data_IF_025193090718
#
_entry.id   IF_025193090718
#
_cell.length_a   1.000
_cell.length_b   1.000
_cell.length_c   1.000
_cell.angle_alpha   90.00
_cell.angle_beta   90.00
_cell.angle_gamma   90.00
#
_symmetry.space_group_name_H-M   'P 1'
#
loop_
_entity.id
_entity.type
_entity.pdbx_description
1 polymer ?
#
# COMPACT_ATOMS: atom_id res chain seq x y z
N UNK A 1 4.03 101.78 -15.76
CA UNK A 1 4.53 100.66 -15.25
C UNK A 1 4.19 100.47 -13.55
N UNK A 2 4.23 99.34 -12.96
CA UNK A 2 3.92 99.25 -11.58
C UNK A 2 3.36 99.64 -10.79
N UNK A 3 1.80 98.91 -10.47
CA UNK A 3 1.11 98.90 -9.45
C UNK A 3 0.37 97.88 -8.93
N UNK A 4 0.35 96.88 -9.60
CA UNK A 4 -0.05 95.27 -9.44
C UNK A 4 0.55 94.57 -8.96
N UNK A 5 1.70 94.71 -8.80
CA UNK A 5 3.10 93.43 -8.01
C UNK A 5 2.76 93.64 -6.65
N UNK A 6 2.12 94.35 -5.56
CA UNK A 6 1.92 94.36 -4.37
C UNK A 6 0.95 93.52 -3.85
N UNK A 7 0.08 92.88 -4.46
CA UNK A 7 -0.59 91.94 -3.99
C UNK A 7 -0.78 90.93 -3.63
N UNK A 8 0.28 90.36 -4.66
CA UNK A 8 0.72 88.93 -4.88
C UNK A 8 2.28 88.76 -4.18
N UNK A 9 2.96 89.35 -3.45
CA UNK A 9 4.02 89.55 -2.49
C UNK A 9 3.81 89.64 -1.04
N UNK A 10 2.23 89.57 -0.69
CA UNK A 10 1.86 89.33 1.33
C UNK A 10 1.17 88.66 0.90
N UNK A 11 0.55 88.01 -0.08
CA UNK A 11 -0.22 86.67 -0.11
C UNK A 11 0.42 85.29 -0.20
N UNK A 12 1.50 85.30 -1.16
CA UNK A 12 2.34 84.56 -2.09
C UNK A 12 2.12 83.08 -1.57
N UNK A 13 2.48 83.39 0.37
CA UNK A 13 2.78 82.38 1.07
C UNK A 13 1.64 80.91 1.59
N UNK A 14 0.29 82.29 1.52
CA UNK A 14 -0.86 82.00 1.45
C UNK A 14 -1.11 80.78 0.06
N UNK A 15 -1.09 81.41 -1.23
CA UNK A 15 -1.46 80.70 -1.79
C UNK A 15 -0.35 79.26 -2.46
N UNK A 16 0.91 79.23 -1.65
CA UNK A 16 1.57 77.99 -2.16
C UNK A 16 1.54 77.38 -1.16
N UNK A 17 0.82 77.25 0.07
CA UNK A 17 0.48 76.70 1.12
C UNK A 17 -0.82 75.98 0.08
N UNK A 18 -1.94 76.84 -0.19
CA UNK A 18 -3.28 75.89 -0.74
C UNK A 18 -2.88 75.28 -2.18
N UNK A 19 -1.87 75.39 -2.60
CA UNK A 19 -1.36 74.92 -4.15
C UNK A 19 -0.77 73.89 -3.52
N UNK A 20 -0.10 73.61 -2.27
CA UNK A 20 0.87 72.56 -1.74
C UNK A 20 -0.52 71.68 -1.32
N UNK A 21 -1.51 72.48 -0.74
CA UNK A 21 -2.47 71.62 0.12
C UNK A 21 -3.49 70.76 -1.51
N UNK A 22 -3.64 71.47 -2.44
CA UNK A 22 -4.42 70.95 -3.53
C UNK A 22 -3.12 69.70 -4.45
N UNK A 23 -1.97 69.66 -4.27
CA UNK A 23 -1.10 68.58 -4.61
C UNK A 23 -1.23 67.92 -4.15
N UNK A 24 -1.38 68.17 -2.35
CA UNK A 24 -1.06 67.15 -1.65
C UNK A 24 -2.82 66.36 -1.51
N UNK A 25 -3.88 66.81 -1.97
CA UNK A 25 -5.23 66.15 -2.45
C UNK A 25 -5.03 65.40 -3.80
N UNK A 26 -4.17 65.76 -4.67
CA UNK A 26 -4.36 65.54 -5.78
C UNK A 26 -3.15 63.74 -5.93
N UNK A 27 -1.72 64.07 -5.41
CA UNK A 27 -1.09 63.20 -5.14
C UNK A 27 -1.81 61.80 -4.10
N UNK A 28 -2.84 62.75 -2.64
CA UNK A 28 -3.56 61.42 -2.36
C UNK A 28 -4.62 60.88 -3.07
N UNK A 29 -5.25 61.33 -3.61
CA UNK A 29 -6.45 60.99 -4.39
C UNK A 29 -5.45 60.09 -5.62
N UNK A 30 -4.47 60.15 -6.17
CA UNK A 30 -3.79 59.59 -7.34
C UNK A 30 -2.96 58.25 -6.90
N UNK A 31 -2.42 58.38 -5.19
CA UNK A 31 -1.76 57.65 -4.74
C UNK A 31 -2.62 56.39 -4.53
N UNK A 32 -4.21 56.95 -4.55
CA UNK A 32 -5.02 56.15 -3.61
C UNK A 32 -5.83 54.21 -5.26
N UNK A 33 -4.67 54.19 -6.17
CA UNK A 33 -4.86 53.32 -7.25
C UNK A 33 -3.64 52.50 -6.36
N UNK A 34 -4.78 51.46 -5.23
CA UNK A 34 -4.21 49.86 -4.99
C UNK A 34 -4.27 49.44 -6.58
N UNK A 35 -3.03 48.76 -6.90
CA UNK A 35 -2.94 48.28 -7.63
C UNK A 35 -3.64 46.78 -7.01
N UNK A 36 -4.49 46.64 -7.10
CA UNK A 36 -5.27 45.12 -7.04
C UNK A 36 -4.54 44.06 -7.94
N UNK A 37 -3.53 43.16 -7.10
CA UNK A 37 -3.20 42.29 -7.96
C UNK A 37 -4.28 41.08 -7.75
N UNK A 38 -5.48 41.57 -8.98
CA UNK A 38 -6.82 40.53 -9.04
C UNK A 38 -5.68 39.59 -10.23
N UNK A 39 -6.17 38.25 -9.86
CA UNK A 39 -5.83 36.73 -10.64
C UNK A 39 -6.54 36.62 -11.61
N UNK A 40 -5.89 36.24 -12.46
CA UNK A 40 -6.90 36.24 -13.60
C UNK A 40 -6.70 34.82 -14.26
N UNK A 41 -7.62 34.09 -14.80
CA UNK A 41 -7.48 32.83 -15.52
C UNK A 41 -8.43 32.78 -16.51
N UNK A 42 -8.26 31.65 -17.52
CA UNK A 42 -9.23 31.67 -18.86
C UNK A 42 -10.12 30.17 -18.56
N UNK A 43 -10.89 30.56 -19.25
CA UNK A 43 -12.00 28.97 -19.46
C UNK A 43 -11.26 28.22 -20.10
N UNK A 44 -10.98 27.16 -19.98
CA UNK A 44 -10.28 26.22 -21.19
C UNK A 44 -10.89 25.03 -21.46
N UNK A 45 -11.12 24.39 -22.45
CA UNK A 45 -11.62 22.82 -22.81
C UNK A 45 -10.25 21.84 -22.47
N UNK A 46 -11.05 20.64 -21.68
CA UNK A 46 -10.47 19.80 -21.81
C UNK A 46 -10.77 18.61 -20.89
N UNK A 47 -10.13 17.52 -20.19
CA UNK A 47 -10.66 16.31 -19.17
C UNK A 47 -10.69 16.91 -17.56
N UNK A 48 -11.35 16.83 -17.02
CA UNK A 48 -11.84 17.03 -15.70
C UNK A 48 -12.07 15.24 -14.79
N UNK A 49 -11.23 15.21 -13.95
CA UNK A 49 -11.25 14.18 -13.17
C UNK A 49 -11.70 14.07 -11.56
N UNK A 50 -12.19 13.78 -11.18
CA UNK A 50 -12.61 13.32 -9.72
C UNK A 50 -12.07 12.50 -9.64
N UNK A 51 -10.91 12.90 -8.20
CA UNK A 51 -10.20 11.66 -7.75
C UNK A 51 -10.34 11.95 -6.44
N UNK A 52 -10.09 10.32 -5.59
CA UNK A 52 -9.91 9.83 -4.20
C UNK A 52 -8.66 9.68 -4.01
N UNK A 53 -8.39 10.19 -2.98
CA UNK A 53 -6.61 10.09 -2.55
C UNK A 53 -6.81 9.48 -1.19
N UNK A 54 -6.24 8.34 -1.17
CA UNK A 54 -6.13 7.71 -0.16
C UNK A 54 -4.51 6.88 -0.11
N UNK A 55 -4.02 6.88 1.18
CA UNK A 55 -2.36 6.64 1.72
C UNK A 55 -2.53 5.20 1.29
N UNK A 56 -1.22 5.15 1.67
CA UNK A 56 -1.18 3.09 1.54
C UNK A 56 0.45 2.88 1.78
N UNK A 57 0.67 2.07 1.31
CA UNK A 57 2.18 1.03 1.50
C UNK A 57 2.48 -0.09 0.40
N UNK A 58 3.50 -0.20 -0.11
CA UNK A 58 3.86 -1.16 -0.76
C UNK A 58 3.72 -2.96 0.13
N UNK A 59 3.14 -3.59 -0.46
CA UNK A 59 2.95 -4.99 0.03
C UNK A 59 2.70 -6.38 -1.39
N UNK A 60 3.02 -7.30 -0.74
CA UNK A 60 2.93 -8.41 -1.32
C UNK A 60 2.13 -9.72 -1.23
N UNK A 61 1.73 -10.39 -2.54
CA UNK A 61 0.64 -11.48 -2.11
C UNK A 61 1.54 -12.76 -1.31
N UNK A 62 2.92 -12.87 -2.22
CA UNK A 62 3.38 -14.17 -2.13
C UNK A 62 4.44 -13.67 -0.80
N UNK A 63 4.49 -13.30 0.70
CA UNK A 63 5.47 -12.82 1.57
C UNK A 63 5.10 -14.07 3.03
N UNK A 64 6.29 -14.77 2.80
CA UNK A 64 6.55 -15.80 4.12
C UNK A 64 7.64 -15.55 5.60
N UNK A 65 6.80 -15.64 6.61
CA UNK A 65 7.48 -15.69 8.00
C UNK A 65 7.74 -17.08 7.87
N UNK A 66 9.30 -17.41 7.79
CA UNK A 66 9.67 -18.36 8.37
C UNK A 66 10.49 -18.69 9.84
N UNK A 67 9.94 -19.98 10.09
CA UNK A 67 10.41 -20.25 11.56
C UNK A 67 10.83 -21.50 11.61
N UNK A 68 11.75 -22.38 12.59
CA UNK A 68 11.84 -23.61 13.21
C UNK A 68 10.49 -24.35 13.82
N UNK A 69 10.05 -25.47 13.41
CA UNK A 69 9.18 -26.36 14.31
C UNK A 69 9.59 -26.86 15.29
N UNK A 70 10.75 -26.73 15.63
CA UNK A 70 11.73 -27.34 16.77
C UNK A 70 12.57 -26.52 17.23
N UNK A 71 12.73 -26.05 18.57
CA UNK A 71 14.17 -25.23 19.34
C UNK A 71 15.46 -26.28 18.82
N UNK A 72 16.44 -25.26 18.72
CA UNK A 72 17.50 -25.75 18.84
C UNK A 72 18.67 -25.00 18.32
N UNK A 73 20.40 -25.02 18.50
CA UNK A 73 21.28 -24.67 18.00
C UNK A 73 21.48 -24.32 16.49
N UNK A 74 21.18 -23.26 16.04
CA UNK A 74 21.93 -23.02 14.49
C UNK A 74 23.17 -22.96 14.07
N UNK A 75 22.99 -24.42 13.41
CA UNK A 75 24.59 -25.29 12.61
C UNK A 75 25.21 -24.64 11.06
N UNK A 76 24.15 -24.18 10.71
CA UNK A 76 24.29 -23.65 9.07
C UNK A 76 23.38 -22.75 8.96
N UNK A 77 23.67 -21.47 8.00
CA UNK A 77 22.94 -20.27 8.00
C UNK A 77 23.59 -20.53 5.92
N UNK A 78 22.55 -20.60 5.11
CA UNK A 78 23.00 -20.50 3.37
C UNK A 78 22.75 -19.38 2.80
N UNK A 79 22.26 -18.38 3.52
CA UNK A 79 21.89 -17.44 2.68
C UNK A 79 22.49 -16.09 3.42
N UNK A 80 22.46 -14.72 2.58
CA UNK A 80 22.04 -13.59 3.41
C UNK A 80 20.61 -13.02 3.06
N UNK A 81 20.78 -11.47 3.66
CA UNK A 81 19.54 -10.69 3.24
C UNK A 81 19.68 -9.86 2.29
N UNK A 82 18.51 -9.51 1.13
CA UNK A 82 19.03 -9.50 -0.26
C UNK A 82 19.06 -10.78 -1.14
N UNK A 83 19.79 -11.57 -0.72
CA UNK A 83 20.00 -13.27 -1.66
C UNK A 83 18.44 -13.23 -2.12
N UNK A 84 18.40 -13.49 -3.67
CA UNK A 84 17.81 -14.36 -4.74
C UNK A 84 17.56 -15.99 -3.98
N UNK A 85 16.54 -16.27 -3.93
CA UNK A 85 16.59 -17.63 -3.81
C UNK A 85 15.13 -18.25 -4.11
N UNK A 86 15.69 -19.64 -4.73
CA UNK A 86 14.15 -21.03 -4.89
C UNK A 86 13.49 -21.62 -4.50
N UNK A 87 12.47 -22.08 -4.37
CA UNK A 87 11.71 -22.56 -3.90
C UNK A 87 12.51 -23.94 -3.55
N UNK A 88 12.78 -24.59 -2.01
CA UNK A 88 13.13 -25.63 -1.95
C UNK A 88 14.80 -25.06 -1.30
N UNK A 89 15.39 -23.94 -2.07
CA UNK A 89 16.80 -23.72 -1.28
C UNK A 89 16.46 -24.00 0.24
N UNK A 90 17.44 -24.33 0.49
CA UNK A 90 17.94 -24.56 2.46
C UNK A 90 18.84 -23.16 3.00
N UNK A 91 17.77 -22.55 3.65
CA UNK A 91 17.92 -21.32 4.42
C UNK A 91 18.92 -21.54 5.86
N UNK A 92 18.45 -21.91 6.51
CA UNK A 92 18.61 -22.55 7.84
C UNK A 92 19.05 -23.73 8.48
N UNK A 93 19.71 -24.47 9.40
CA UNK A 93 19.83 -26.16 9.64
C UNK A 93 20.17 -25.68 10.91
N UNK A 94 19.49 -25.99 12.49
CA UNK A 94 19.38 -26.77 13.41
C UNK A 94 20.60 -28.09 13.75
N UNK A 95 21.25 -28.29 14.69
CA UNK A 95 22.13 -29.39 14.87
C UNK A 95 20.64 -30.35 15.29
N UNK A 96 20.46 -31.63 13.94
CA UNK A 96 20.16 -32.34 14.08
C UNK A 96 20.43 -33.79 15.04
N UNK A 97 21.75 -34.18 15.44
CA UNK A 97 22.40 -34.79 15.99
C UNK A 97 21.85 -35.74 17.24
N UNK A 98 20.66 -34.67 17.94
CA UNK A 98 19.74 -35.53 18.38
C UNK A 98 18.47 -36.48 18.08
N UNK A 99 18.19 -35.14 17.19
CA UNK A 99 17.00 -35.85 16.30
C UNK A 99 17.06 -36.72 15.33
N UNK A 100 18.12 -37.01 14.53
CA UNK A 100 18.59 -38.11 13.68
C UNK A 100 18.65 -39.51 14.87
N UNK A 101 19.07 -39.26 15.84
CA UNK A 101 19.33 -40.55 16.44
C UNK A 101 18.16 -40.67 17.11
N UNK A 102 17.01 -40.22 17.68
CA UNK A 102 15.71 -40.01 17.52
C UNK A 102 15.11 -41.06 16.79
N UNK A 103 15.08 -40.70 15.90
CA UNK A 103 14.34 -41.05 14.32
C UNK A 103 15.31 -42.69 14.25
N UNK A 104 16.29 -41.81 14.40
CA UNK A 104 17.03 -43.86 13.96
C UNK A 104 16.33 -44.97 15.39
N UNK A 105 16.46 -44.62 16.51
CA UNK A 105 15.89 -45.16 17.37
C UNK A 105 14.15 -45.81 17.29
N UNK A 106 13.37 -44.64 16.21
CA UNK A 106 12.29 -45.05 15.77
C UNK A 106 11.84 -46.33 14.82
N UNK A 107 12.83 -46.02 14.23
CA UNK A 107 13.12 -46.86 13.01
C UNK A 107 13.05 -48.15 13.44
N UNK A 108 14.63 -48.02 14.43
CA UNK A 108 15.15 -49.91 15.33
C UNK A 108 13.92 -50.26 15.94
N UNK A 109 12.95 -49.76 16.80
CA UNK A 109 12.04 -50.10 17.33
C UNK A 109 10.68 -50.92 16.46
N UNK A 110 10.83 -49.81 15.35
CA UNK A 110 9.56 -50.01 14.17
C UNK A 110 9.79 -51.71 13.42
N UNK A 111 11.06 -51.91 12.98
CA UNK A 111 11.82 -52.94 12.88
C UNK A 111 11.15 -54.68 14.06
N UNK A 112 11.91 -53.63 14.92
CA UNK A 112 11.49 -55.18 15.96
C UNK A 112 10.16 -55.63 16.12
N UNK A 113 9.12 -54.75 15.80
CA UNK A 113 7.91 -55.12 16.21
C UNK A 113 7.49 -55.48 14.56
N UNK A 114 8.00 -54.80 13.78
CA UNK A 114 7.58 -55.77 12.10
C UNK A 114 7.98 -56.96 12.06
N UNK A 115 8.92 -57.57 12.76
CA UNK A 115 9.73 -58.71 13.10
C UNK A 115 8.83 -59.55 14.22
N UNK A 116 7.87 -59.36 14.75
CA UNK A 116 7.28 -60.02 16.01
C UNK A 116 5.92 -60.17 15.12
N UNK A 117 5.42 -59.13 14.43
CA UNK A 117 4.22 -59.30 13.09
C UNK A 117 4.23 -60.33 12.76
N UNK A 118 5.47 -60.27 11.91
CA UNK A 118 5.82 -61.51 11.38
C UNK A 118 5.84 -62.96 11.85
N UNK A 119 6.75 -62.77 12.94
CA UNK A 119 6.51 -64.35 13.52
C UNK A 119 5.37 -64.65 13.80
N UNK A 120 4.45 -63.66 14.64
CA UNK A 120 3.05 -64.64 15.00
C UNK A 120 2.21 -64.42 14.01
N UNK A 121 2.16 -63.99 12.70
CA UNK A 121 1.74 -64.96 11.65
C UNK A 121 2.11 -66.02 10.89
N UNK A 122 3.23 -66.05 10.83
CA UNK A 122 3.94 -67.59 10.62
C UNK A 122 3.52 -68.86 11.59
N UNK A 123 3.28 -68.21 12.76
CA UNK A 123 2.64 -69.32 13.84
C UNK A 123 0.90 -69.55 13.50
N UNK A 124 0.81 -68.82 13.34
CA UNK A 124 -1.02 -68.32 12.80
C UNK A 124 -1.50 -68.92 11.36
N UNK A 125 -0.37 -68.97 10.40
CA UNK A 125 -0.47 -69.66 9.04
C UNK A 125 -1.18 -70.59 8.49
N UNK A 126 -1.30 -71.40 9.59
CA UNK A 126 -2.33 -72.36 9.23
C UNK A 126 -3.53 -72.98 10.05
N UNK A 127 -3.81 -71.75 10.86
CA UNK A 127 -4.71 -71.53 12.13
C UNK A 127 -5.99 -70.55 11.61
N UNK A 128 -6.05 -70.09 10.21
CA UNK A 128 -6.82 -69.23 9.34
C UNK A 128 -8.48 -69.46 9.80
N UNK A 129 -8.82 -70.71 9.96
CA UNK A 129 -10.28 -70.60 10.05
C UNK A 129 -10.61 -71.34 11.53
N UNK A 130 -9.64 -71.18 12.36
CA UNK A 130 -9.60 -72.43 13.84
C UNK A 130 -8.99 -71.17 14.83
N UNK A 131 -8.44 -69.94 14.29
CA UNK A 131 -7.95 -68.96 15.78
C UNK A 131 -8.70 -68.91 16.61
N UNK A 132 -8.07 -69.36 17.71
CA UNK A 132 -8.88 -69.25 19.17
C UNK A 132 -8.86 -67.50 19.90
N UNK A 133 -9.14 -67.39 20.61
CA UNK A 133 -9.42 -65.67 20.90
C UNK A 133 -8.20 -65.23 21.26
N UNK A 134 -7.08 -66.28 21.71
CA UNK A 134 -6.52 -65.82 22.54
C UNK A 134 -5.25 -65.60 21.17
N UNK A 135 -5.19 -66.35 20.78
CA UNK A 135 -4.34 -66.11 19.15
C UNK A 135 -4.82 -65.02 18.42
N UNK A 136 -5.97 -64.45 18.45
CA UNK A 136 -6.41 -63.40 17.71
C UNK A 136 -6.08 -62.21 18.56
N UNK A 137 -6.10 -62.29 19.93
CA UNK A 137 -5.77 -61.16 20.91
C UNK A 137 -4.06 -60.54 20.50
N UNK A 138 -3.44 -61.54 20.36
CA UNK A 138 -2.14 -62.15 20.58
C UNK A 138 -1.78 -60.84 18.77
N UNK A 139 -2.23 -61.64 17.86
CA UNK A 139 -2.11 -60.86 16.62
C UNK A 139 -2.62 -59.68 16.83
N UNK A 140 -3.41 -59.36 17.25
CA UNK A 140 -3.95 -58.11 16.94
C UNK A 140 -3.57 -57.30 17.73
N UNK A 141 -2.56 -57.41 19.35
CA UNK A 141 -1.88 -56.25 20.31
C UNK A 141 -0.54 -56.29 19.40
N UNK A 142 -0.08 -57.33 18.51
CA UNK A 142 0.92 -57.05 17.86
C UNK A 142 1.17 -56.35 17.02
N UNK A 143 0.10 -56.38 15.94
CA UNK A 143 -0.25 -55.35 14.77
C UNK A 143 -0.85 -54.00 15.35
N UNK A 144 -1.01 -53.51 16.70
CA UNK A 144 -1.41 -52.29 17.07
C UNK A 144 0.16 -51.59 17.58
N UNK A 145 0.75 -52.84 18.29
CA UNK A 145 2.25 -51.81 18.81
C UNK A 145 3.22 -51.92 17.51
N UNK A 146 2.84 -52.58 16.79
CA UNK A 146 3.73 -51.84 15.26
C UNK A 146 3.20 -50.81 14.78
N UNK A 147 2.19 -50.07 14.63
CA UNK A 147 1.20 -49.08 14.15
C UNK A 147 1.57 -48.20 15.11
N UNK A 148 1.64 -48.16 16.55
CA UNK A 148 1.93 -47.34 17.69
C UNK A 148 3.82 -47.15 17.54
N UNK A 149 4.92 -47.69 17.03
CA UNK A 149 6.24 -47.71 16.45
C UNK A 149 6.38 -47.43 15.33
N UNK A 150 5.25 -47.45 13.84
CA UNK A 150 5.40 -46.58 12.82
C UNK A 150 5.00 -45.30 13.23
N UNK A 151 3.99 -44.19 14.20
CA UNK A 151 3.59 -43.37 15.08
C UNK A 151 4.42 -42.79 15.19
N UNK A 152 5.59 -43.25 15.99
CA UNK A 152 6.81 -42.56 16.86
C UNK A 152 7.97 -42.62 15.51
N UNK A 153 8.00 -43.21 14.44
CA UNK A 153 8.54 -42.73 13.16
C UNK A 153 8.25 -41.74 12.88
N UNK A 154 7.30 -41.64 12.45
CA UNK A 154 6.33 -40.12 11.93
C UNK A 154 6.76 -39.17 12.54
N UNK A 155 7.07 -38.82 13.46
CA UNK A 155 6.67 -38.05 14.77
C UNK A 155 8.47 -37.83 14.41
N UNK A 156 9.21 -38.55 15.17
CA UNK A 156 10.72 -38.63 15.38
C UNK A 156 11.08 -37.64 13.44
N UNK A 157 10.73 -38.10 12.70
CA UNK A 157 10.72 -37.67 11.06
C UNK A 157 10.95 -36.44 11.09
N UNK A 158 9.57 -35.62 11.83
CA UNK A 158 8.54 -34.92 11.49
C UNK A 158 9.56 -33.99 12.43
N UNK A 159 9.77 -33.80 13.69
CA UNK A 159 10.64 -33.43 14.52
C UNK A 159 12.70 -32.90 13.94
N UNK A 160 12.98 -33.80 13.18
CA UNK A 160 14.07 -33.88 12.13
C UNK A 160 13.92 -33.24 11.20
N UNK A 161 12.92 -33.07 10.32
CA UNK A 161 12.66 -32.60 9.10
C UNK A 161 12.59 -30.85 9.84
N UNK A 162 11.03 -30.59 10.45
CA UNK A 162 11.08 -29.38 11.00
C UNK A 162 12.57 -28.51 11.63
N UNK A 163 13.93 -29.40 11.33
CA UNK A 163 15.32 -28.70 12.01
C UNK A 163 15.86 -28.28 10.21
N UNK A 164 14.80 -27.93 9.83
CA UNK A 164 15.80 -27.71 8.51
C UNK A 164 14.43 -26.34 7.69
N UNK A 165 15.18 -25.41 7.71
CA UNK A 165 14.80 -24.21 6.84
C UNK A 165 14.66 -24.27 5.42
N UNK A 166 13.38 -23.94 4.54
CA UNK A 166 13.36 -23.83 3.01
C UNK A 166 12.95 -23.13 2.58
N UNK A 167 13.21 -22.14 1.58
CA UNK A 167 12.52 -21.63 0.94
C UNK A 167 10.82 -21.92 0.14
N UNK A 168 9.63 -21.38 0.55
CA UNK A 168 8.27 -22.09 0.09
C UNK A 168 8.45 -21.64 -1.49
N UNK A 169 9.30 -20.59 -1.98
CA UNK A 169 8.62 -20.10 -3.61
C UNK A 169 9.90 -19.56 -3.64
N UNK A 170 9.99 -19.11 -4.85
CA UNK A 170 11.28 -18.49 -5.36
C UNK A 170 10.78 -16.68 -4.84
N UNK A 171 12.35 -15.91 -4.44
CA UNK A 171 11.65 -14.62 -4.00
C UNK A 171 13.38 -14.54 -2.95
N UNK A 172 13.49 -13.36 -2.46
CA UNK A 172 14.37 -12.74 -1.94
C UNK A 172 14.14 -12.66 -0.39
N UNK A 173 15.59 -13.10 0.01
CA UNK A 173 15.44 -13.10 1.79
C UNK A 173 15.17 -11.44 1.97
N UNK A 174 14.38 -10.83 2.90
CA UNK A 174 14.27 -9.74 3.22
C UNK A 174 14.85 -8.95 4.84
N UNK A 175 14.87 -10.17 5.39
CA UNK A 175 15.12 -10.53 7.31
C UNK A 175 15.88 -11.59 7.14
N UNK A 176 16.72 -11.83 8.02
CA UNK A 176 17.08 -12.62 8.97
C UNK A 176 17.74 -12.39 10.53
N UNK A 177 16.86 -12.72 11.27
CA UNK A 177 17.12 -12.74 12.86
C UNK A 177 18.20 -13.19 13.70
N UNK A 178 19.18 -14.57 12.85
CA UNK A 178 20.02 -14.89 12.91
C UNK A 178 21.44 -15.15 11.90
N UNK A 179 21.70 -14.04 11.43
CA UNK A 179 22.72 -14.21 9.78
C UNK A 179 24.34 -15.11 10.57
N UNK A 180 24.34 -15.49 11.22
CA UNK A 180 25.48 -16.48 11.80
C UNK A 180 25.26 -18.01 12.95
N UNK A 181 25.91 -18.56 13.08
CA UNK A 181 25.67 -20.05 13.29
C UNK A 181 26.05 -19.60 14.96
N UNK A 182 25.77 -20.82 15.78
CA UNK A 182 26.07 -21.10 17.16
C UNK A 182 25.07 -20.85 18.18
N UNK A 183 23.90 -19.93 17.90
CA UNK A 183 22.75 -19.79 18.35
C UNK A 183 21.82 -20.24 18.79
N UNK A 184 21.43 -20.42 19.98
CA UNK A 184 19.42 -21.08 20.04
C UNK A 184 19.14 -20.70 19.95
N UNK A 185 17.39 -20.85 18.91
CA UNK A 185 16.56 -20.17 18.77
C UNK A 185 15.42 -20.87 18.95
N UNK A 186 14.03 -20.71 19.17
CA UNK A 186 13.00 -21.40 19.81
C UNK A 186 11.89 -21.97 18.50
N UNK A 187 11.03 -22.40 19.41
CA UNK A 187 9.86 -22.64 18.17
C UNK A 187 9.25 -21.84 17.64
N UNK A 188 8.66 -21.58 16.51
CA UNK A 188 7.74 -20.08 16.06
C UNK A 188 8.40 -18.49 16.47
N UNK A 189 9.62 -18.51 16.70
CA UNK A 189 10.45 -17.69 16.35
C UNK A 189 10.61 -17.44 15.00
N UNK A 190 10.71 -15.81 14.94
CA UNK A 190 10.42 -15.50 12.97
C UNK A 190 12.43 -15.89 12.56
N UNK A 191 12.84 -16.72 12.02
CA UNK A 191 13.76 -16.85 11.42
C UNK A 191 14.72 -16.36 10.20
N UNK A 192 14.02 -16.33 9.28
CA UNK A 192 13.80 -15.62 8.04
C UNK A 192 12.43 -15.08 7.29
N UNK A 193 12.42 -14.31 6.55
CA UNK A 193 11.41 -13.48 5.94
C UNK A 193 11.85 -13.25 4.23
N UNK A 194 11.26 -14.18 3.60
CA UNK A 194 10.86 -14.05 2.18
C UNK A 194 9.70 -13.80 1.29
N UNK A 195 9.82 -12.37 0.40
CA UNK A 195 9.19 -11.89 -0.48
C UNK A 195 9.02 -12.27 -1.96
N UNK A 196 8.00 -12.88 -2.70
CA UNK A 196 8.35 -12.30 -4.42
C UNK A 196 7.90 -11.53 -4.75
N UNK A 197 8.83 -10.77 -5.05
CA UNK A 197 8.68 -9.42 -5.78
C UNK A 197 8.32 -9.01 -7.07
N UNK A 198 7.71 -9.91 -7.53
CA UNK A 198 6.34 -10.22 -8.62
C UNK A 198 5.34 -10.34 -8.20
N UNK A 199 5.36 -10.19 -7.24
CA UNK A 199 3.31 -9.86 -6.31
C UNK A 199 3.02 -8.91 -5.42
N UNK A 200 4.36 -8.05 -5.35
CA UNK A 200 3.91 -6.50 -4.94
C UNK A 200 3.20 -5.91 -5.15
N UNK A 201 2.05 -5.19 -4.78
CA UNK A 201 0.95 -4.46 -5.14
C UNK A 201 1.15 -3.20 -4.12
N UNK A 202 0.46 -2.63 -4.43
CA UNK A 202 0.08 -0.90 -3.46
C UNK A 202 -1.09 -1.38 -2.67
N UNK A 203 -0.88 -1.55 -1.22
CA UNK A 203 -1.95 -1.41 -0.29
C UNK A 203 -2.70 -0.13 -0.21
N UNK A 204 -3.51 0.44 -0.40
CA UNK A 204 -4.36 1.34 0.19
C UNK A 204 -5.73 1.09 0.97
N UNK A 205 -5.81 2.19 1.93
CA UNK A 205 -7.19 1.93 2.86
C UNK A 205 -8.15 2.60 2.53
N UNK A 206 -9.79 2.71 2.44
CA UNK A 206 -10.42 2.93 2.42
C UNK A 206 -11.48 3.28 3.27
N UNK A 207 -11.93 4.13 3.95
CA UNK A 207 -13.43 4.08 4.75
C UNK A 207 -14.35 3.09 3.80
N UNK A 208 -15.94 3.47 5.06
CA UNK A 208 -17.14 2.48 4.30
C UNK A 208 -17.61 3.64 3.28
N UNK A 209 -17.45 4.79 3.63
CA UNK A 209 -17.90 6.04 2.83
C UNK A 209 -16.99 6.33 1.06
N UNK A 210 -15.64 6.38 1.57
CA UNK A 210 -14.96 5.93 0.40
C UNK A 210 -15.31 4.69 -0.83
N UNK A 211 -14.88 3.34 0.34
CA UNK A 211 -15.13 2.35 -0.83
C UNK A 211 -16.10 1.92 -1.34
N UNK A 212 -17.00 2.90 -1.15
CA UNK A 212 -18.68 2.41 -1.83
C UNK A 212 -18.31 3.27 -3.34
N UNK A 213 -17.29 3.78 -3.65
CA UNK A 213 -16.78 4.77 -4.76
C UNK A 213 -16.18 3.97 -5.64
N UNK A 214 -15.60 3.29 -5.13
CA UNK A 214 -14.05 2.19 -5.96
C UNK A 214 -14.58 1.36 -6.79
N UNK A 215 -14.03 1.14 -7.63
CA UNK A 215 -14.43 0.04 -8.62
C UNK A 215 -13.21 -1.34 -8.95
N UNK A 216 -13.35 -2.74 -9.03
CA UNK A 216 -12.31 -3.29 -9.78
C UNK A 216 -11.81 -3.07 -11.01
N UNK A 217 -10.41 -2.46 -11.34
CA UNK A 217 -10.03 -2.19 -12.57
C UNK A 217 -9.81 -0.72 -13.06
N UNK A 218 -10.05 0.07 -11.99
CA UNK A 218 -10.00 1.60 -11.91
C UNK A 218 -8.66 2.12 -12.38
N UNK A 219 -8.40 3.00 -13.51
CA UNK A 219 -7.18 3.38 -13.16
C UNK A 219 -6.90 4.45 -11.84
N UNK A 220 -5.36 3.93 -11.73
CA UNK A 220 -4.81 4.70 -10.30
C UNK A 220 -3.56 5.33 -10.26
N UNK A 221 -3.11 6.40 -9.88
CA UNK A 221 -1.91 7.24 -9.59
C UNK A 221 -1.17 6.83 -8.60
N UNK A 222 -0.22 6.18 -8.63
CA UNK A 222 0.39 6.07 -7.31
C UNK A 222 1.86 6.74 -7.36
N UNK A 223 1.63 7.25 -6.47
CA UNK A 223 3.14 8.30 -5.98
C UNK A 223 3.34 7.75 -3.90
N UNK A 224 4.49 7.57 -4.56
CA UNK A 224 5.67 6.98 -3.39
C UNK A 224 6.16 8.13 -2.76
N UNK A 225 6.59 8.35 -1.60
CA UNK A 225 6.85 9.13 -0.56
C UNK A 225 8.29 9.12 -0.76
N UNK A 226 9.29 8.15 -1.15
CA UNK A 226 10.59 7.41 -1.35
C UNK A 226 10.95 7.82 -3.03
N UNK A 227 10.04 8.23 -4.07
CA UNK A 227 10.66 8.68 -5.38
C UNK A 227 10.25 10.03 -5.70
N UNK A 228 10.99 10.69 -5.61
CA UNK A 228 10.62 12.14 -6.10
C UNK A 228 10.47 13.01 -7.03
N UNK A 229 9.21 12.78 -7.29
CA UNK A 229 8.12 13.11 -8.73
C UNK A 229 7.58 12.03 -9.56
N UNK A 230 8.59 10.64 -8.97
CA UNK A 230 7.64 10.15 -10.11
C UNK A 230 6.20 9.34 -9.62
N UNK A 231 5.66 9.65 -10.71
CA UNK A 231 4.20 8.90 -10.51
C UNK A 231 4.45 7.21 -11.25
N UNK A 232 2.96 6.52 -10.67
CA UNK A 232 3.26 4.95 -11.16
C UNK A 232 1.91 4.67 -11.48
N UNK A 233 1.75 4.15 -12.95
CA UNK A 233 0.54 3.73 -13.23
C UNK A 233 -0.06 2.44 -12.45
N UNK A 234 -1.15 2.06 -12.07
CA UNK A 234 -1.56 1.32 -10.91
C UNK A 234 -3.22 1.10 -11.54
N UNK A 235 -3.39 -0.40 -11.29
CA UNK A 235 -5.32 -0.82 -11.47
C UNK A 235 -5.37 -1.51 -10.33
N UNK A 236 -6.66 -0.96 -9.78
CA UNK A 236 -7.61 -2.12 -8.79
C UNK A 236 -7.83 -3.48 -9.43
N UNK A 237 -6.91 -4.15 -8.62
CA UNK A 237 -6.94 -5.56 -8.79
C UNK A 237 -7.96 -6.19 -8.06
N UNK A 238 -8.23 -5.83 -6.39
CA UNK A 238 -9.08 -5.95 -5.47
C UNK A 238 -9.60 -4.91 -4.13
N UNK A 239 -10.77 -5.51 -4.03
CA UNK A 239 -11.20 -4.55 -2.86
C UNK A 239 -11.87 -5.71 -1.74
N UNK A 240 -11.11 -5.61 -0.76
CA UNK A 240 -11.84 -6.71 0.57
C UNK A 240 -12.94 -6.48 1.01
N UNK A 241 -13.72 -7.27 0.61
CA UNK A 241 -15.54 -7.66 1.36
C UNK A 241 -15.67 -7.36 2.85
N UNK A 242 -14.71 -7.54 3.64
CA UNK A 242 -14.25 -7.36 5.09
C UNK A 242 -13.78 -6.48 5.25
N UNK A 243 -13.94 -5.37 6.34
CA UNK A 243 -12.93 -4.50 7.17
C UNK A 243 -11.95 -5.08 7.39
N UNK A 244 -10.19 -4.70 7.54
CA UNK A 244 -9.41 -4.71 8.32
C UNK A 244 -9.31 -4.67 9.68
N UNK A 245 -9.35 -5.76 10.28
CA UNK A 245 -9.15 -5.76 11.79
C UNK A 245 -7.82 -5.15 12.17
N UNK A 246 -8.55 -4.20 13.22
CA UNK A 246 -7.17 -3.35 14.48
C UNK A 246 -7.16 -1.78 14.04
N UNK A 247 -8.29 -1.76 12.82
CA UNK A 247 -8.40 -0.28 12.47
C UNK A 247 -9.65 0.10 13.23
N UNK A 248 -9.67 1.66 13.63
CA UNK A 248 -10.75 2.31 13.97
C UNK A 248 -11.83 2.28 13.02
N UNK A 249 -12.77 2.37 13.24
CA UNK A 249 -14.16 2.28 12.34
C UNK A 249 -13.90 0.93 11.06
N UNK A 250 -14.89 0.99 10.32
CA UNK A 250 -14.67 -0.06 9.12
C UNK A 250 -14.15 0.60 8.11
N UNK A 251 -13.02 0.07 8.05
CA UNK A 251 -11.63 0.37 7.13
C UNK A 251 -11.34 -0.94 6.11
N UNK A 252 -11.32 -0.62 4.41
CA UNK A 252 -11.45 -1.73 3.71
C UNK A 252 -9.92 -1.26 2.99
N UNK A 253 -9.61 -2.50 2.61
CA UNK A 253 -8.26 -2.95 2.19
C UNK A 253 -8.26 -2.96 0.48
N UNK A 254 -7.92 -2.21 -0.18
CA UNK A 254 -8.32 -2.31 -1.66
C UNK A 254 -6.14 -2.11 -2.37
N UNK A 255 -6.40 -2.82 -2.99
CA UNK A 255 -5.10 -3.55 -3.61
C UNK A 255 -4.76 -3.01 -4.69
N UNK A 256 -3.86 -2.36 -5.18
CA UNK A 256 -3.43 -1.72 -6.55
C UNK A 256 -2.58 -2.16 -7.31
N UNK A 257 -2.29 -3.25 -8.56
CA UNK A 257 -1.48 -3.67 -9.13
C UNK A 257 -0.49 -2.57 -10.04
N UNK A 258 0.38 -3.14 -10.22
CA UNK A 258 1.35 -2.07 -10.87
C UNK A 258 1.26 -2.26 -12.34
N UNK A 259 1.27 -1.58 -12.99
CA UNK A 259 1.31 -1.31 -14.39
C UNK A 259 2.50 -1.10 -15.17
N UNK A 260 2.99 -1.33 -16.20
CA UNK A 260 4.44 -0.93 -16.48
C UNK A 260 5.55 -0.63 -16.22
N UNK A 261 5.53 -1.43 -14.87
CA UNK A 261 6.98 -1.15 -13.75
C UNK A 261 7.37 -2.54 -14.08
N UNK A 262 8.93 -3.01 -14.14
CA UNK A 262 9.47 -4.05 -13.75
C UNK A 262 9.62 -4.11 -12.01
N UNK A 263 9.04 -4.36 -11.39
CA UNK A 263 9.03 -5.11 -10.23
C UNK A 263 10.40 -5.76 -9.30
N UNK A 264 11.07 -6.51 -10.44
CA UNK A 264 12.24 -6.99 -9.99
C UNK A 264 13.45 -6.31 -9.88
N UNK A 265 13.49 -5.63 -11.21
CA UNK A 265 14.64 -4.40 -11.36
C UNK A 265 13.95 -3.01 -10.64
N UNK A 266 13.18 -2.96 -10.40
CA UNK A 266 12.56 -1.61 -9.31
C UNK A 266 13.44 -1.42 -7.95
N UNK A 267 13.28 -0.08 -7.88
CA UNK A 267 13.64 0.22 -6.17
C UNK A 267 13.09 0.04 -5.21
N UNK A 268 11.89 -0.73 -5.67
CA UNK A 268 10.62 -1.19 -4.40
C UNK A 268 10.79 -1.82 -3.16
N UNK A 269 10.21 -1.65 -2.56
CA UNK A 269 10.74 -2.15 -1.38
C UNK A 269 9.09 -2.18 -0.56
N UNK A 270 8.95 -2.83 0.03
CA UNK A 270 7.72 -3.49 0.81
C UNK A 270 7.57 -2.65 2.09
N UNK A 271 6.60 -1.77 2.48
CA UNK A 271 6.24 -1.26 3.76
C UNK A 271 7.13 0.24 3.10
N UNK A 272 6.99 0.72 1.75
CA UNK A 272 7.20 2.31 1.23
C UNK A 272 5.85 2.36 1.42
N UNK A 273 5.58 3.80 1.59
CA UNK A 273 4.94 4.36 1.77
C UNK A 273 4.14 5.29 0.50
N UNK A 274 3.05 6.30 0.36
CA UNK A 274 2.81 6.81 -0.03
C UNK A 274 0.99 7.29 -0.46
N UNK A 275 0.79 8.06 -1.67
CA UNK A 275 -0.80 7.80 -1.78
C UNK A 275 -1.00 7.17 -3.32
N UNK A 276 -2.18 7.25 -3.32
CA UNK A 276 -2.87 6.65 -4.37
C UNK A 276 -3.86 7.45 -4.79
N UNK A 277 -4.10 8.36 -5.77
CA UNK A 277 -4.62 9.23 -6.92
C UNK A 277 -6.27 7.87 -7.60
N UNK A 278 -7.40 7.70 -7.10
CA UNK A 278 -8.17 6.51 -7.87
C UNK A 278 -9.47 7.69 -8.41
N UNK A 279 -9.97 7.16 -9.92
CA UNK A 279 -10.34 8.09 -10.58
C UNK A 279 -11.74 7.83 -10.52
N UNK A 280 -12.51 8.36 -10.01
CA UNK A 280 -13.94 7.61 -9.57
C UNK A 280 -14.41 8.54 -10.51
N UNK A 281 -14.54 9.01 -11.15
CA UNK A 281 -15.57 10.06 -12.38
C UNK A 281 -14.71 10.82 -13.10
N UNK A 282 -14.64 10.88 -14.61
CA UNK A 282 -14.26 11.42 -15.80
C UNK A 282 -15.03 11.93 -16.88
N UNK A 283 -14.88 13.35 -16.88
CA UNK A 283 -15.57 13.94 -18.19
C UNK A 283 -14.62 14.52 -19.27
N UNK A 284 -14.74 14.28 -20.37
CA UNK A 284 -13.95 14.67 -21.67
C UNK A 284 -14.38 15.79 -22.10
N UNK A 285 -13.35 16.11 -22.56
CA UNK A 285 -13.76 18.19 -23.56
C UNK A 285 -14.66 18.52 -23.06
N UNK A 286 -15.10 18.92 -21.70
CA UNK A 286 -15.98 19.98 -20.41
C UNK A 286 -15.04 21.17 -20.80
N UNK A 287 -15.85 22.08 -19.94
CA UNK A 287 -15.14 23.69 -19.97
C UNK A 287 -14.81 23.24 -18.37
N UNK A 288 -13.73 23.93 -18.48
CA UNK A 288 -13.46 24.22 -16.79
C UNK A 288 -12.36 25.17 -17.06
N UNK A 289 -12.31 25.59 -15.41
CA UNK A 289 -11.76 26.66 -14.78
C UNK A 289 -11.04 26.50 -13.19
N UNK A 290 -10.22 26.89 -13.07
CA UNK A 290 -9.66 26.85 -11.47
C UNK A 290 -11.06 26.75 -10.38
N UNK A 291 -10.77 25.83 -9.60
CA UNK A 291 -11.90 25.98 -8.68
C UNK A 291 -12.03 27.28 -7.95
N UNK A 292 -10.81 27.93 -7.65
CA UNK A 292 -10.64 29.14 -6.70
C UNK A 292 -11.78 30.57 -7.58
N UNK A 293 -12.08 30.33 -8.29
CA UNK A 293 -12.75 31.58 -9.71
C UNK A 293 -14.32 31.10 -9.59
N UNK A 294 -14.99 29.69 -8.75
CA UNK A 294 -15.99 29.61 -9.12
C UNK A 294 -16.94 30.77 -7.67
N UNK A 295 -18.09 31.39 -7.60
CA UNK A 295 -18.04 31.67 -6.93
C UNK A 295 -19.82 31.69 -6.64
N UNK A 296 -20.05 31.85 -5.01
CA UNK A 296 -21.46 31.47 -5.21
C UNK A 296 -22.43 33.16 -4.81
N UNK A 297 -23.00 33.38 -4.50
CA UNK A 297 -24.22 34.11 -4.03
C UNK A 297 -25.86 33.69 -4.10
N UNK A 298 -27.42 34.45 -3.73
CA UNK A 298 -27.72 34.60 -3.46
C UNK A 298 -28.78 33.86 -4.60
N UNK A 299 -28.19 34.21 -5.94
CA UNK A 299 -28.75 33.88 -7.15
C UNK A 299 -28.10 32.18 -7.48
N UNK A 300 -26.89 31.93 -7.28
CA UNK A 300 -26.04 30.59 -7.66
C UNK A 300 -24.96 30.88 -7.37
N UNK A 301 -24.25 29.63 -8.40
CA UNK A 301 -22.36 29.80 -8.59
C UNK A 301 -22.75 30.99 -9.74
N UNK A 302 -21.46 31.33 -10.16
CA UNK A 302 -20.93 32.70 -10.63
C UNK A 302 -19.38 32.87 -11.04
N UNK A 303 -19.04 33.08 -12.23
CA UNK A 303 -17.60 33.48 -12.23
C UNK A 303 -17.97 35.06 -13.24
N UNK A 304 -16.90 35.92 -11.97
CA UNK A 304 -16.18 37.03 -12.16
C UNK A 304 -15.77 37.29 -14.01
N UNK A 305 -16.43 38.45 -14.95
CA UNK A 305 -15.85 38.34 -15.99
C UNK A 305 -15.56 39.78 -16.13
N UNK A 306 -15.23 40.23 -17.38
CA UNK A 306 -15.37 42.02 -17.71
C UNK A 306 -16.26 42.38 -18.85
N UNK A 307 -17.72 41.41 -18.38
CA UNK A 307 -19.03 41.20 -18.98
C UNK A 307 -19.36 42.70 -18.81
N UNK A 308 -20.78 43.04 -19.85
CA UNK A 308 -21.02 44.21 -19.15
C UNK A 308 -22.09 43.97 -17.78
N UNK A 309 -22.35 42.56 -17.44
CA UNK A 309 -23.09 42.84 -16.17
C UNK A 309 -21.91 42.15 -14.95
N UNK A 310 -20.78 41.85 -15.52
CA UNK A 310 -19.34 41.61 -14.09
C UNK A 310 -19.72 40.37 -14.27
N UNK A 311 -20.66 39.80 -14.15
CA UNK A 311 -20.55 38.16 -13.88
C UNK A 311 -21.28 37.67 -14.92
N UNK A 312 -20.87 35.71 -14.69
CA UNK A 312 -21.74 35.27 -15.79
C UNK A 312 -22.24 34.10 -14.90
N UNK A 313 -23.19 33.74 -14.49
CA UNK A 313 -23.95 32.23 -14.00
C UNK A 313 -23.75 31.49 -14.60
N UNK A 314 -23.12 30.07 -13.46
CA UNK A 314 -22.70 28.85 -14.41
C UNK A 314 -23.26 27.84 -13.23
N UNK A 315 -23.25 26.29 -13.73
CA UNK A 315 -23.47 25.72 -12.70
C UNK A 315 -22.08 24.83 -12.66
N UNK A 316 -21.65 24.41 -11.47
CA UNK A 316 -20.31 23.72 -11.60
C UNK A 316 -20.77 21.78 -11.61
N UNK A 317 -19.71 21.39 -12.63
CA UNK A 317 -19.79 19.84 -12.77
C UNK A 317 -19.16 19.48 -11.92
N UNK A 318 -18.58 18.23 -12.60
CA UNK A 318 -17.49 17.63 -11.77
C UNK A 318 -16.20 18.22 -11.70
N UNK A 319 -15.57 18.12 -10.53
CA UNK A 319 -14.30 19.00 -9.41
C UNK A 319 -13.38 17.79 -9.27
N UNK A 320 -11.99 18.40 -9.88
CA UNK A 320 -10.45 17.68 -9.21
C UNK A 320 -10.39 18.85 -8.48
N UNK A 321 -9.26 18.38 -7.67
CA UNK A 321 -8.43 19.26 -7.04
C UNK A 321 -8.28 20.63 -7.04
N UNK A 322 -7.81 21.01 -8.35
CA UNK A 322 -7.31 22.43 -8.91
C UNK A 322 -8.96 23.18 -9.52
N UNK A 323 -9.20 21.99 -10.64
CA UNK A 323 -10.49 22.40 -11.71
C UNK A 323 -11.15 22.19 -11.40
N UNK A 324 -12.65 22.64 -11.53
CA UNK A 324 -13.95 22.81 -11.73
C UNK A 324 -14.65 22.83 -13.61
N UNK A 325 -15.46 21.87 -13.76
CA UNK A 325 -16.18 21.78 -14.64
C UNK A 325 -17.40 23.36 -14.59
N UNK A 326 -17.25 23.85 -15.71
CA UNK A 326 -18.22 24.96 -15.51
C UNK A 326 -19.89 25.10 -17.04
N UNK A 327 -20.59 24.69 -16.63
CA UNK A 327 -21.58 24.99 -17.73
C UNK A 327 -22.81 26.23 -17.89
N UNK A 328 -23.11 26.69 -18.76
CA UNK A 328 -23.34 27.74 -18.82
C UNK A 328 -23.31 28.27 -20.56
N UNK A 329 -23.73 29.88 -20.58
CA UNK A 329 -23.55 30.57 -21.54
C UNK A 329 -22.14 31.45 -21.63
N UNK A 330 -21.13 30.48 -21.68
CA UNK A 330 -19.41 30.37 -21.58
C UNK A 330 -19.08 29.69 -22.70
N UNK A 331 -17.60 30.34 -23.28
CA UNK A 331 -16.64 30.03 -24.01
C UNK A 331 -15.18 29.67 -24.23
N UNK A 332 -14.65 29.25 -24.94
CA UNK A 332 -13.24 28.73 -24.14
C UNK A 332 -12.71 30.17 -24.42
N UNK A 333 -11.56 30.38 -23.46
CA UNK A 333 -10.66 31.89 -23.98
C UNK A 333 -11.30 32.94 -23.10
N UNK A 334 -12.80 32.87 -22.66
CA UNK A 334 -13.24 33.65 -21.66
C UNK A 334 -12.47 34.36 -20.47
N UNK A 335 -12.17 35.42 -20.06
CA UNK A 335 -11.20 35.53 -18.77
C UNK A 335 -12.22 35.90 -17.62
N UNK A 336 -11.70 35.36 -16.36
CA UNK A 336 -12.67 34.89 -15.31
C UNK A 336 -11.37 35.91 -14.16
N UNK A 337 -12.11 36.35 -12.95
CA UNK A 337 -10.85 37.34 -11.67
C UNK A 337 -11.37 36.83 -10.88
N UNK A 338 -10.53 37.00 -9.79
CA UNK A 338 -10.84 36.87 -8.38
C UNK A 338 -11.91 37.48 -8.08
#
# INVERSE_FOLDING_TARGET
MKKTTKFFVKNWKKLLILFIMIIGVIIFFSSRSKNLNVKVDTIKKGNVKEELILSGEISAENYAKLSFETSGRIVYVGVKEGDKVYKGKLISKLDTTVLNSSYQVALSNLRIYDATVENIHDQLKDHKNDETYAQKDLRTMAEANKDKAYEAVISAKRNLDGASLYAPFNGIITFLSHPFVGVYTNVSSVEAEIIDPNTMYFQSLADQTEVTKLTVGQKVTIILDSFDGNSFEGKVDNISFTPKLGETGSVYSVKVSFTNVDLINSKFKIAMTGDAKFVTSEKENVLYVSTNFLKQDKLGQYLKTNTKNGKVYVTGGIESEDNIEVIGEISEGLKVYD
#
